data_IF_761582615107
#
_entry.id   IF_761582615107
#
_cell.length_a   1.000
_cell.length_b   1.000
_cell.length_c   1.000
_cell.angle_alpha   90.00
_cell.angle_beta   90.00
_cell.angle_gamma   90.00
#
_symmetry.space_group_name_H-M   'P 1'
#
loop_
_entity.id
_entity.type
_entity.pdbx_description
1 polymer ?
#
# COMPACT_ATOMS: atom_id res chain seq x y z
N UNK A 1 14.34 -24.16 11.80
CA UNK A 1 15.53 -24.35 13.24
C UNK A 1 14.93 -24.47 14.57
N UNK A 2 14.79 -25.43 15.25
CA UNK A 2 14.56 -25.36 16.30
C UNK A 2 14.47 -24.36 17.46
N UNK A 3 13.20 -24.11 17.87
CA UNK A 3 13.07 -23.06 18.60
C UNK A 3 12.38 -21.43 17.65
N UNK A 4 12.47 -21.99 16.31
CA UNK A 4 11.74 -20.79 15.65
C UNK A 4 10.28 -20.44 15.81
N UNK A 5 10.28 -19.39 16.20
CA UNK A 5 8.63 -18.52 16.34
C UNK A 5 8.64 -18.38 14.90
N UNK A 6 6.61 -18.27 14.56
CA UNK A 6 5.85 -18.17 13.76
C UNK A 6 5.36 -16.97 13.42
N UNK A 7 5.42 -15.96 12.74
CA UNK A 7 4.33 -14.52 12.22
C UNK A 7 3.18 -14.84 11.12
N UNK A 8 2.36 -14.57 12.09
CA UNK A 8 1.06 -14.27 10.63
C UNK A 8 0.94 -13.00 10.97
N UNK A 9 -0.18 -12.72 9.84
CA UNK A 9 -0.57 -11.00 9.84
C UNK A 9 -1.81 -10.46 9.68
N UNK A 10 -2.57 -10.10 10.20
CA UNK A 10 -3.66 -9.46 10.07
C UNK A 10 -3.49 -8.53 9.18
N UNK A 11 -4.44 -8.58 7.76
CA UNK A 11 -4.70 -8.02 6.41
C UNK A 11 -5.72 -7.05 6.22
N UNK A 12 -5.42 -6.15 6.02
CA UNK A 12 -6.56 -5.32 5.38
C UNK A 12 -7.68 -6.01 4.30
N UNK A 13 -8.94 -5.85 4.47
CA UNK A 13 -9.75 -6.39 3.75
C UNK A 13 -10.61 -5.09 2.89
N UNK A 14 -9.89 -4.05 2.70
CA UNK A 14 -10.36 -2.78 2.59
C UNK A 14 -9.50 -2.28 1.51
N UNK A 15 -9.72 -1.74 0.34
CA UNK A 15 -8.68 -1.43 -0.57
C UNK A 15 -8.11 -0.03 0.06
N UNK A 16 -9.36 1.31 0.66
CA UNK A 16 -8.20 2.22 0.86
C UNK A 16 -9.81 2.68 2.55
N UNK A 17 -9.24 2.69 3.57
CA UNK A 17 -9.45 3.15 4.71
C UNK A 17 -8.83 3.70 5.89
N UNK A 18 -9.04 4.68 6.87
CA UNK A 18 -8.65 4.99 7.60
C UNK A 18 -8.91 3.90 8.87
N UNK A 19 -7.59 3.85 9.76
CA UNK A 19 -7.49 2.81 10.79
C UNK A 19 -8.15 3.44 12.18
N UNK A 20 -9.40 3.10 12.54
CA UNK A 20 -9.87 3.48 14.01
C UNK A 20 -9.27 3.53 14.99
N UNK A 21 -9.31 1.98 14.60
CA UNK A 21 -8.92 1.34 16.21
C UNK A 21 -8.42 -0.24 15.58
N UNK A 22 -7.68 -0.44 16.90
CA UNK A 22 -6.92 -2.12 16.53
C UNK A 22 -7.43 -2.39 17.97
N UNK A 23 -8.44 -3.45 18.36
CA UNK A 23 -8.66 -4.08 19.34
C UNK A 23 -8.05 -5.88 19.18
N UNK A 24 -6.93 -5.80 20.13
CA UNK A 24 -6.61 -7.11 20.35
C UNK A 24 -6.85 -7.88 21.28
N UNK A 25 -8.29 -7.82 21.63
CA UNK A 25 -9.04 -8.60 22.52
C UNK A 25 -8.19 -9.40 23.72
N UNK A 26 -8.50 -10.80 23.20
CA UNK A 26 -8.20 -11.93 23.89
C UNK A 26 -6.98 -12.50 23.57
N UNK A 27 -6.38 -11.86 22.03
CA UNK A 27 -5.63 -12.47 21.35
C UNK A 27 -3.83 -12.59 22.18
N UNK A 28 -3.40 -12.07 23.21
CA UNK A 28 -2.18 -11.69 23.84
C UNK A 28 -2.75 -13.25 24.56
N UNK A 29 -4.18 -14.08 25.11
CA UNK A 29 -3.99 -14.80 26.04
C UNK A 29 -4.02 -16.04 25.29
N UNK A 30 -4.18 -16.66 23.97
CA UNK A 30 -3.66 -17.90 23.69
C UNK A 30 -2.33 -18.48 24.09
N UNK A 31 -2.60 -19.36 24.38
CA UNK A 31 -0.80 -20.01 24.94
C UNK A 31 0.09 -20.29 23.91
N UNK A 32 1.32 -19.94 23.85
CA UNK A 32 2.58 -19.60 23.28
C UNK A 32 2.52 -18.88 21.77
N UNK A 33 0.92 -17.71 22.05
CA UNK A 33 1.43 -16.61 21.69
C UNK A 33 2.77 -15.52 22.63
N UNK A 34 3.48 -15.33 22.03
CA UNK A 34 4.92 -14.71 21.84
C UNK A 34 4.62 -13.08 22.38
N UNK A 35 4.41 -12.30 20.93
CA UNK A 35 4.25 -10.63 20.57
C UNK A 35 3.08 -10.40 19.76
N UNK A 36 2.27 -9.70 19.98
CA UNK A 36 1.28 -8.69 18.78
C UNK A 36 1.96 -7.75 18.53
N UNK A 37 2.32 -6.96 17.37
CA UNK A 37 2.53 -6.19 17.08
C UNK A 37 1.87 -5.32 16.10
N UNK A 38 1.64 -4.15 16.26
CA UNK A 38 1.10 -2.70 15.09
C UNK A 38 2.20 -1.72 15.00
N UNK A 39 1.58 -0.88 14.43
CA UNK A 39 2.57 0.14 13.31
C UNK A 39 3.40 0.66 14.61
N UNK A 40 2.86 1.00 15.76
CA UNK A 40 3.21 1.85 16.52
C UNK A 40 4.28 1.44 17.55
N UNK A 41 4.47 -0.03 17.21
CA UNK A 41 5.35 -0.97 18.30
C UNK A 41 6.84 -0.84 17.40
N UNK A 42 6.73 -0.27 15.96
CA UNK A 42 7.82 -0.53 14.70
C UNK A 42 8.33 0.30 14.85
N UNK A 43 7.61 1.57 14.89
CA UNK A 43 7.76 3.65 14.39
C UNK A 43 9.45 3.86 14.82
N UNK A 44 9.38 3.50 16.43
CA UNK A 44 10.98 3.49 16.75
C UNK A 44 11.66 2.71 16.47
N UNK A 45 11.93 1.66 15.79
CA UNK A 45 12.80 0.34 15.63
C UNK A 45 12.95 0.06 14.03
N UNK A 46 12.20 0.22 13.10
CA UNK A 46 11.91 0.61 11.66
C UNK A 46 11.59 1.54 10.72
N UNK A 47 12.52 2.52 10.58
CA UNK A 47 12.04 3.48 9.42
C UNK A 47 11.30 2.85 8.48
N UNK A 48 10.45 3.55 7.52
CA UNK A 48 9.75 3.12 6.76
C UNK A 48 10.98 3.16 5.09
N UNK A 49 10.54 2.11 4.23
CA UNK A 49 11.29 1.81 3.26
C UNK A 49 10.67 3.33 2.48
N UNK A 50 11.83 3.72 1.78
CA UNK A 50 11.60 4.86 0.34
C UNK A 50 11.80 4.33 -0.60
N UNK A 51 11.62 4.11 -1.84
CA UNK A 51 11.87 3.96 -3.01
C UNK A 51 12.21 5.39 -3.54
N UNK A 52 13.60 5.79 -3.91
CA UNK A 52 14.02 6.86 -4.54
C UNK A 52 14.09 6.74 -5.43
N UNK A 53 14.63 7.59 -6.43
CA UNK A 53 14.61 8.33 -8.02
C UNK A 53 15.21 9.58 -8.18
N UNK A 54 15.88 9.68 -8.52
CA UNK A 54 16.49 10.96 -9.44
C UNK A 54 15.54 11.42 -10.53
N UNK A 55 14.26 10.76 -10.89
CA UNK A 55 13.76 11.41 -11.85
C UNK A 55 13.05 12.75 -11.25
N UNK A 56 12.87 14.02 -12.27
CA UNK A 56 12.83 15.49 -11.96
C UNK A 56 11.04 15.29 -11.62
N UNK A 57 10.40 15.84 -10.05
CA UNK A 57 9.73 15.63 -9.68
C UNK A 57 8.80 14.54 -8.97
N UNK A 58 9.70 13.43 -8.77
CA UNK A 58 9.35 11.99 -7.97
C UNK A 58 8.82 12.19 -6.72
N UNK A 59 7.96 11.88 -6.22
CA UNK A 59 7.21 11.51 -4.86
C UNK A 59 7.85 10.20 -4.30
N UNK A 60 8.69 10.47 -3.44
CA UNK A 60 8.81 9.30 -2.53
C UNK A 60 8.23 8.85 -1.27
N UNK A 61 7.06 8.14 -1.67
CA UNK A 61 6.08 7.64 -0.91
C UNK A 61 6.64 6.48 0.61
N UNK A 62 6.35 6.63 1.62
CA UNK A 62 6.90 5.86 2.59
C UNK A 62 5.97 4.20 2.36
N UNK A 63 6.74 3.17 2.47
CA UNK A 63 5.95 2.15 2.35
C UNK A 63 6.62 1.28 4.59
N UNK A 64 5.62 1.16 4.67
CA UNK A 64 5.95 0.60 6.17
C UNK A 64 5.73 -0.91 6.46
N UNK A 65 6.13 -1.52 7.56
CA UNK A 65 5.90 -2.87 7.41
C UNK A 65 4.82 -3.13 7.86
N UNK A 66 3.60 -2.27 8.91
CA UNK A 66 2.48 -2.74 8.87
C UNK A 66 1.58 -1.15 8.86
N UNK A 67 0.63 -0.97 8.39
CA UNK A 67 0.22 -0.11 8.01
C UNK A 67 -0.20 1.04 9.19
N UNK A 68 0.02 2.07 8.81
CA UNK A 68 0.21 3.38 9.98
C UNK A 68 -1.04 4.30 9.57
N UNK A 69 -2.36 4.36 10.68
CA UNK A 69 -3.31 5.44 10.03
C UNK A 69 -4.11 5.04 9.06
N UNK A 70 -4.06 4.43 8.00
CA UNK A 70 -4.78 4.01 7.06
C UNK A 70 -4.03 2.71 5.96
N UNK A 71 -5.08 2.01 5.96
CA UNK A 71 -4.70 0.94 4.67
C UNK A 71 -4.76 2.04 3.06
N UNK A 72 -3.72 1.50 2.38
CA UNK A 72 -4.00 1.59 0.91
C UNK A 72 -4.34 0.54 -0.58
N UNK A 73 -4.13 -0.60 0.42
CA UNK A 73 -4.95 -1.82 -0.50
C UNK A 73 -4.97 -3.28 0.65
N UNK A 74 -5.85 -3.77 -0.66
CA UNK A 74 -6.60 -4.73 -0.05
C UNK A 74 -5.50 -5.70 0.47
N UNK A 75 -5.38 -6.54 1.50
CA UNK A 75 -3.93 -7.25 2.37
C UNK A 75 -2.67 -6.74 2.19
N UNK A 76 -2.91 -5.44 2.79
CA UNK A 76 -1.67 -4.74 3.41
C UNK A 76 -1.78 -4.79 4.76
N UNK A 77 -0.72 -5.39 5.50
CA UNK A 77 -0.40 -5.83 6.58
C UNK A 77 -1.15 -5.10 7.89
N UNK A 78 -1.91 -4.98 8.66
CA UNK A 78 -1.69 -4.36 9.47
C UNK A 78 -1.38 -4.37 11.47
N UNK A 79 -1.73 -5.99 11.70
CA UNK A 79 -0.75 -6.39 12.38
C UNK A 79 -0.07 -8.03 12.36
N UNK A 80 0.81 -7.54 13.05
CA UNK A 80 1.41 -9.35 13.18
C UNK A 80 1.48 -9.60 14.48
N UNK A 81 1.39 -10.96 14.54
CA UNK A 81 1.34 -12.18 15.67
C UNK A 81 2.42 -12.81 15.52
N UNK A 82 3.18 -13.12 16.57
CA UNK A 82 4.22 -14.05 16.71
C UNK A 82 4.02 -15.35 18.18
N UNK A 83 3.81 -16.31 17.26
CA UNK A 83 3.66 -17.46 18.24
C UNK A 83 5.02 -18.99 18.23
N UNK A 84 4.73 -19.29 19.07
CA UNK A 84 5.52 -20.60 19.14
C UNK A 84 4.95 -21.78 17.93
N UNK A 85 3.83 -21.66 17.29
CA UNK A 85 3.24 -22.02 15.47
C UNK A 85 2.67 -21.27 15.39
N UNK A 86 2.28 -21.78 13.59
CA UNK A 86 1.64 -20.57 12.28
C UNK A 86 0.29 -20.54 13.26
N UNK A 87 -0.75 -21.79 13.46
CA UNK A 87 -1.30 -22.16 13.98
C UNK A 87 -2.26 -21.09 14.75
N UNK A 88 -1.47 -21.16 16.29
CA UNK A 88 -1.53 -20.44 17.35
C UNK A 88 -1.52 -18.78 16.80
N UNK A 89 -0.75 -18.76 15.99
CA UNK A 89 -0.56 -17.54 15.50
C UNK A 89 -1.79 -17.00 14.69
N UNK A 90 -2.22 -18.00 13.93
CA UNK A 90 -3.54 -17.56 13.07
C UNK A 90 -4.87 -17.83 14.12
N UNK A 91 -4.76 -18.60 15.27
CA UNK A 91 -6.09 -18.56 15.84
C UNK A 91 -5.96 -17.31 16.69
N UNK A 92 -4.86 -16.69 16.93
CA UNK A 92 -4.32 -15.39 17.81
C UNK A 92 -5.22 -14.11 17.30
N UNK A 93 -4.96 -13.98 15.89
CA UNK A 93 -5.35 -13.34 14.34
C UNK A 93 -6.69 -13.62 14.77
N UNK A 94 -7.49 -14.29 14.39
CA UNK A 94 -8.64 -14.53 14.58
C UNK A 94 -9.70 -13.87 15.79
N UNK A 95 -8.99 -13.09 17.05
CA UNK A 95 -9.41 -12.59 17.96
C UNK A 95 -9.36 -11.19 18.27
N UNK A 96 -8.25 -10.81 16.83
CA UNK A 96 -8.51 -9.19 16.85
C UNK A 96 -9.51 -8.64 16.07
N UNK A 97 -9.48 -7.63 16.29
CA UNK A 97 -10.72 -7.11 15.20
C UNK A 97 -10.46 -5.63 15.27
N UNK A 98 -10.37 -5.32 13.67
CA UNK A 98 -9.79 -3.36 13.45
C UNK A 98 -10.97 -3.33 12.85
N UNK A 99 -11.39 -1.73 13.76
CA UNK A 99 -12.62 -0.58 13.45
C UNK A 99 -11.96 0.12 12.11
N UNK A 100 -12.33 0.26 11.25
CA UNK A 100 -12.35 0.66 9.76
C UNK A 100 -13.08 1.99 9.20
N UNK A 101 -12.70 3.15 8.94
CA UNK A 101 -13.62 3.87 8.64
C UNK A 101 -13.17 4.07 6.35
N UNK A 102 -13.93 3.58 5.65
CA UNK A 102 -13.51 3.12 4.58
C UNK A 102 -13.49 4.73 3.50
N UNK A 103 -12.82 4.80 2.89
CA UNK A 103 -12.53 5.83 2.42
C UNK A 103 -12.28 5.04 0.85
N UNK A 104 -12.81 6.00 -0.23
CA UNK A 104 -13.24 5.75 -1.53
C UNK A 104 -11.64 5.31 -2.23
N UNK A 105 -11.25 4.33 -3.07
CA UNK A 105 -10.62 3.73 -3.37
C UNK A 105 -10.51 4.21 -4.97
N UNK A 106 -9.48 4.81 -5.34
CA UNK A 106 -8.91 5.46 -6.80
C UNK A 106 -8.09 4.12 -7.44
N UNK A 107 -8.80 3.10 -8.25
CA UNK A 107 -8.56 1.88 -8.92
C UNK A 107 -8.37 1.92 -10.63
N UNK A 108 -8.92 3.28 -11.24
CA UNK A 108 -8.48 3.29 -12.42
C UNK A 108 -7.11 4.44 -12.11
N UNK A 109 -6.09 4.58 -13.31
CA UNK A 109 -5.19 5.27 -13.33
C UNK A 109 -5.38 6.72 -13.87
N UNK A 110 -6.54 6.54 -15.10
CA UNK A 110 -6.73 7.94 -15.43
C UNK A 110 -8.21 8.70 -14.90
N UNK A 111 -9.04 8.45 -13.54
CA UNK A 111 -9.36 8.86 -12.57
C UNK A 111 -8.36 9.15 -10.95
N UNK A 112 -7.21 8.62 -10.70
CA UNK A 112 -6.60 9.40 -10.72
C UNK A 112 -5.54 10.77 -10.63
N UNK A 113 -5.44 11.04 -11.90
CA UNK A 113 -5.26 12.16 -12.59
C UNK A 113 -6.20 13.34 -12.54
N UNK A 114 -7.37 12.82 -11.99
CA UNK A 114 -8.27 13.99 -11.72
C UNK A 114 -7.96 15.20 -10.74
N UNK A 115 -8.02 16.42 -10.77
CA UNK A 115 -7.20 17.38 -9.59
C UNK A 115 -8.46 16.86 -8.24
N UNK A 116 -9.51 16.57 -8.39
CA UNK A 116 -10.29 16.01 -7.29
C UNK A 116 -10.45 15.00 -7.29
N UNK A 117 -9.33 14.01 -7.05
CA UNK A 117 -9.04 12.59 -7.01
C UNK A 117 -8.75 12.29 -5.47
N UNK A 118 -9.24 11.23 -4.66
CA UNK A 118 -8.88 10.97 -3.53
C UNK A 118 -7.49 10.68 -3.54
N UNK A 119 -6.87 11.64 -2.65
CA UNK A 119 -4.96 11.07 -2.91
C UNK A 119 -4.82 9.88 -2.23
N UNK A 120 -3.98 9.28 -2.38
CA UNK A 120 -3.66 7.71 -2.04
C UNK A 120 -2.53 8.06 -0.44
N UNK A 121 -1.59 9.30 -0.87
CA UNK A 121 -0.62 9.91 -0.07
C UNK A 121 -0.94 11.45 -0.39
N UNK A 122 -1.38 11.85 1.01
CA UNK A 122 -1.86 13.48 1.00
C UNK A 122 -0.85 14.11 1.19
N UNK A 123 0.16 13.90 1.57
CA UNK A 123 1.55 14.14 1.68
C UNK A 123 2.17 14.66 0.63
N UNK A 124 1.89 13.85 -0.57
CA UNK A 124 2.79 13.57 -2.03
C UNK A 124 1.61 14.92 -2.91
N UNK A 125 0.43 15.22 -2.54
CA UNK A 125 -0.72 16.24 -3.02
C UNK A 125 -0.79 16.13 -4.67
N UNK A 126 -0.23 14.67 -5.00
CA UNK A 126 -0.29 13.80 -6.31
C UNK A 126 -0.71 12.58 -6.06
N UNK A 127 -1.30 12.26 -7.19
CA UNK A 127 -1.25 10.62 -7.36
C UNK A 127 -0.09 10.04 -8.29
N UNK A 128 0.58 11.44 -9.03
CA UNK A 128 1.29 11.16 -10.15
C UNK A 128 2.49 10.65 -9.22
N UNK A 129 2.65 10.02 -9.18
CA UNK A 129 4.73 9.56 -8.47
C UNK A 129 5.67 9.83 -9.24
N UNK A 130 5.55 9.96 -10.52
CA UNK A 130 6.53 10.23 -11.56
C UNK A 130 5.84 10.52 -12.83
N UNK A 131 6.72 11.31 -13.87
CA UNK A 131 6.14 11.78 -15.33
C UNK A 131 7.28 12.26 -15.41
N UNK A 132 7.64 11.67 -16.97
CA UNK A 132 8.15 11.50 -17.54
C UNK A 132 8.28 11.68 -19.40
N UNK A 133 8.28 13.04 -20.12
CA UNK A 133 8.01 13.21 -21.02
C UNK A 133 9.65 12.90 -22.29
N UNK A 134 9.26 12.44 -23.66
CA UNK A 134 10.55 11.82 -24.13
C UNK A 134 9.68 12.29 -25.66
N UNK A 135 10.80 12.83 -26.37
CA UNK A 135 10.95 13.52 -27.71
C UNK A 135 11.94 14.03 -28.07
N UNK A 136 11.95 13.96 -29.54
CA UNK A 136 12.96 14.25 -30.16
C UNK A 136 12.73 14.67 -31.89
N UNK A 137 13.51 16.43 -32.31
CA UNK A 137 13.19 17.03 -33.35
C UNK A 137 11.80 17.40 -32.72
N UNK A 138 11.31 18.30 -33.94
CA UNK A 138 9.82 18.76 -33.81
C UNK A 138 8.88 17.85 -33.97
N UNK A 139 7.98 17.14 -33.59
CA UNK A 139 7.10 16.19 -33.76
C UNK A 139 6.02 16.66 -33.74
N UNK A 140 5.79 18.21 -33.24
CA UNK A 140 3.89 17.89 -34.26
C UNK A 140 4.19 19.00 -35.39
N UNK A 141 5.28 19.46 -35.86
CA UNK A 141 5.34 19.59 -37.29
C UNK A 141 5.81 18.60 -38.26
N UNK A 142 6.09 17.41 -38.15
CA UNK A 142 6.37 16.39 -38.67
C UNK A 142 4.67 15.34 -38.74
N UNK A 143 4.36 15.52 -37.39
CA UNK A 143 2.84 14.74 -37.44
C UNK A 143 1.75 15.50 -38.09
N UNK A 144 1.71 16.95 -38.35
CA UNK A 144 1.15 17.77 -39.11
C UNK A 144 0.79 17.26 -40.34
N UNK A 145 2.22 17.31 -40.80
CA UNK A 145 2.15 17.26 -42.41
C UNK A 145 2.55 15.85 -42.35
N UNK A 146 1.95 14.76 -42.07
CA UNK A 146 2.68 13.41 -42.14
C UNK A 146 1.39 13.21 -42.94
N UNK A 147 1.67 12.04 -44.58
CA UNK A 147 0.49 11.67 -45.47
C UNK A 147 -0.77 10.68 -44.39
N UNK A 148 -0.36 9.96 -43.65
CA UNK A 148 -0.60 8.93 -42.86
C UNK A 148 -0.41 8.64 -41.16
N UNK A 149 -1.73 9.55 -40.76
CA UNK A 149 -1.32 9.26 -39.09
C UNK A 149 -2.49 7.89 -38.60
N UNK A 150 -1.61 7.40 -37.93
CA UNK A 150 -2.27 6.03 -37.08
C UNK A 150 -2.39 5.94 -35.67
N UNK A 151 -3.32 6.04 -35.06
CA UNK A 151 -3.23 6.24 -33.12
C UNK A 151 -4.04 4.82 -32.89
N UNK A 152 -3.77 4.64 -31.32
CA UNK A 152 -4.55 4.08 -30.67
C UNK A 152 -4.16 3.47 -29.31
N UNK A 153 -5.60 3.49 -28.55
CA UNK A 153 -5.57 3.30 -27.13
C UNK A 153 -5.35 1.53 -26.72
N UNK A 154 -4.38 1.80 -26.09
CA UNK A 154 -3.62 -0.10 -25.59
C UNK A 154 -3.78 0.15 -24.47
N UNK A 155 -4.66 -0.78 -23.91
CA UNK A 155 -4.77 -1.19 -22.20
C UNK A 155 -3.80 -2.90 -21.85
N UNK A 156 -3.02 -2.68 -20.81
CA UNK A 156 -2.40 -4.01 -20.57
C UNK A 156 -3.10 -4.49 -18.80
N UNK A 157 -3.62 -5.43 -18.98
CA UNK A 157 -3.95 -5.77 -17.57
C UNK A 157 -2.48 -6.03 -16.44
N UNK A 158 -2.92 -6.18 -15.32
CA UNK A 158 -2.19 -5.93 -14.36
C UNK A 158 -1.65 -8.21 -14.40
N UNK A 159 -0.30 -8.11 -14.40
CA UNK A 159 -0.10 -9.51 -14.50
C UNK A 159 0.62 -9.67 -13.13
N UNK A 160 0.23 -11.34 -12.33
CA UNK A 160 1.20 -11.52 -11.11
C UNK A 160 2.03 -12.52 -11.71
#
# INVERSE_FOLDING_TARGET
VPGALHVAFLRSIHAHALISCIDIGTAADVPGVVGIYKAEHLEALVPPVRATSRMRNYHATPIYPLARGKVRYVGEPVVAVVAESRSLAEDALDRIEIAYEPLTPVVDPQLALLENATLLHEEAGTNVLAQREFGRGDIDTEMAAAAVRVGGRFRFHRKT
#
